data_IF_084483493045
#
_entry.id   IF_084483493045
#
_cell.length_a   1.000
_cell.length_b   1.000
_cell.length_c   1.000
_cell.angle_alpha   90.00
_cell.angle_beta   90.00
_cell.angle_gamma   90.00
#
_symmetry.space_group_name_H-M   'P 1'
#
loop_
_entity.id
_entity.type
_entity.pdbx_description
1 polymer ?
#
# COMPACT_ATOMS: atom_id res chain seq x y z
N UNK A 1 -52.59 40.56 5.98
CA UNK A 1 -54.22 39.77 7.30
C UNK A 1 -53.26 38.22 7.73
N UNK A 2 -52.97 38.41 8.88
CA UNK A 2 -53.18 37.66 9.93
C UNK A 2 -52.08 36.07 9.47
N UNK A 3 -51.48 35.47 10.43
CA UNK A 3 -51.55 35.36 12.04
C UNK A 3 -50.16 34.41 12.25
N UNK A 4 -48.70 34.25 12.35
CA UNK A 4 -48.77 34.17 14.31
C UNK A 4 -49.10 32.94 14.62
N UNK A 5 -48.40 31.49 14.69
CA UNK A 5 -48.23 31.06 16.05
C UNK A 5 -46.91 30.42 16.34
N UNK A 6 -46.42 31.55 17.95
CA UNK A 6 -45.45 30.92 18.46
C UNK A 6 -45.67 29.25 19.21
N UNK A 7 -44.75 28.56 19.54
CA UNK A 7 -44.55 27.79 20.72
C UNK A 7 -43.50 27.36 20.94
N UNK A 8 -42.66 28.08 21.92
CA UNK A 8 -41.38 27.72 22.88
C UNK A 8 -41.09 26.25 23.08
N UNK A 9 -39.58 25.96 23.53
CA UNK A 9 -39.05 25.14 24.44
C UNK A 9 -37.72 25.54 24.45
N UNK A 10 -37.49 26.08 26.10
CA UNK A 10 -36.62 26.56 26.68
C UNK A 10 -36.00 25.80 27.38
N UNK A 11 -34.65 25.81 26.74
CA UNK A 11 -33.21 24.86 27.26
C UNK A 11 -32.08 25.54 27.51
N UNK A 12 -31.66 25.84 28.36
CA UNK A 12 -30.32 26.72 29.79
C UNK A 12 -29.08 26.31 29.52
N UNK A 13 -28.19 27.11 29.01
CA UNK A 13 -26.96 26.12 29.81
C UNK A 13 -25.64 27.35 29.19
N UNK A 14 -25.60 27.76 30.34
CA UNK A 14 -24.19 28.45 30.83
C UNK A 14 -23.28 29.49 30.29
N UNK A 15 -23.40 30.91 31.07
CA UNK A 15 -22.40 31.55 31.30
C UNK A 15 -20.88 31.09 30.94
N UNK A 16 -20.12 32.37 30.02
CA UNK A 16 -18.41 31.96 30.00
C UNK A 16 -17.60 32.25 31.08
N UNK A 17 -17.32 31.69 31.64
CA UNK A 17 -16.21 32.02 33.03
C UNK A 17 -14.78 32.89 31.91
N UNK A 18 -15.05 33.97 32.37
CA UNK A 18 -13.39 34.85 31.92
C UNK A 18 -12.68 34.17 32.16
N UNK A 19 -11.38 34.14 31.48
CA UNK A 19 -10.06 33.37 31.24
C UNK A 19 -9.32 34.97 32.12
N UNK A 20 -8.96 35.20 33.46
CA UNK A 20 -7.79 35.69 34.04
C UNK A 20 -6.78 35.74 33.73
N UNK A 21 -6.16 36.68 33.15
CA UNK A 21 -4.74 36.94 32.31
C UNK A 21 -3.50 36.24 33.04
N UNK A 22 -2.89 35.08 32.66
CA UNK A 22 -1.43 35.16 32.69
C UNK A 22 -0.18 35.35 33.00
N UNK A 23 0.25 34.88 34.46
CA UNK A 23 1.44 36.15 34.91
C UNK A 23 2.98 36.22 34.10
N UNK A 24 3.80 36.87 33.83
CA UNK A 24 4.68 36.69 32.96
C UNK A 24 5.56 36.04 33.44
N UNK A 25 6.55 35.02 32.62
CA UNK A 25 7.47 33.99 33.19
C UNK A 25 8.41 34.77 33.60
N UNK A 26 9.53 34.21 34.88
CA UNK A 26 10.33 34.67 35.20
C UNK A 26 11.92 34.08 34.62
N UNK A 27 12.73 34.46 33.76
CA UNK A 27 13.84 33.91 33.25
C UNK A 27 14.62 32.91 34.24
N UNK A 28 14.84 31.62 34.09
CA UNK A 28 15.65 31.17 35.30
C UNK A 28 17.23 31.61 35.49
N UNK A 29 17.58 31.75 36.27
CA UNK A 29 18.73 31.63 37.31
C UNK A 29 19.98 31.18 36.41
N UNK A 30 21.08 31.37 36.11
CA UNK A 30 21.95 30.65 35.73
C UNK A 30 22.32 29.75 36.81
N UNK A 31 22.88 28.53 37.01
CA UNK A 31 23.48 27.85 37.34
C UNK A 31 24.93 27.51 37.18
N UNK A 32 25.62 27.39 38.45
CA UNK A 32 26.88 27.84 38.35
C UNK A 32 27.63 26.52 38.17
N UNK A 33 28.74 26.17 37.47
CA UNK A 33 29.33 25.16 36.84
C UNK A 33 30.18 24.11 37.90
N UNK A 34 29.72 23.21 38.56
CA UNK A 34 30.64 22.05 39.18
C UNK A 34 32.06 21.67 38.18
N UNK A 35 32.94 21.33 38.77
CA UNK A 35 34.24 20.77 38.23
C UNK A 35 33.74 19.26 38.42
N UNK A 36 34.29 18.36 37.48
CA UNK A 36 33.32 16.88 37.22
C UNK A 36 34.55 16.25 38.03
N UNK A 37 34.09 14.78 38.62
CA UNK A 37 34.67 14.40 39.39
C UNK A 37 36.10 13.12 38.33
N UNK A 38 37.34 13.14 39.00
CA UNK A 38 38.21 12.49 38.52
C UNK A 38 38.11 11.32 38.06
N UNK A 39 39.12 10.75 36.98
CA UNK A 39 38.95 9.58 36.55
C UNK A 39 39.32 8.43 37.23
N UNK A 40 39.05 7.19 36.91
CA UNK A 40 39.35 5.75 38.31
C UNK A 40 40.33 5.47 36.70
N UNK A 41 41.46 4.97 37.47
CA UNK A 41 42.80 4.37 37.26
C UNK A 41 42.61 2.97 36.25
N UNK A 42 43.29 2.34 35.41
CA UNK A 42 43.40 1.03 34.44
C UNK A 42 43.30 -0.12 35.32
N UNK A 43 42.32 -0.93 35.18
CA UNK A 43 41.96 -2.58 35.95
C UNK A 43 41.48 -3.27 35.13
N UNK A 44 42.17 -3.54 34.63
CA UNK A 44 41.85 -5.48 34.10
C UNK A 44 40.78 -5.63 33.11
N UNK A 45 41.78 -5.92 32.07
CA UNK A 45 40.86 -7.04 31.15
C UNK A 45 40.03 -8.08 31.70
N UNK A 46 38.85 -7.95 31.81
CA UNK A 46 38.28 -8.84 32.23
C UNK A 46 36.87 -9.42 31.84
N UNK A 47 36.75 -10.50 31.18
CA UNK A 47 35.31 -10.96 30.50
C UNK A 47 34.32 -10.06 30.70
N UNK A 48 33.26 -9.23 29.40
CA UNK A 48 32.37 -8.86 29.72
C UNK A 48 31.44 -9.94 30.04
N UNK A 49 30.90 -9.75 31.32
CA UNK A 49 29.53 -10.61 31.89
C UNK A 49 28.75 -10.85 30.69
N UNK A 50 28.70 -12.08 29.82
CA UNK A 50 27.54 -12.30 29.76
C UNK A 50 26.14 -11.97 29.73
N UNK A 51 25.22 -11.44 29.31
CA UNK A 51 24.32 -11.11 29.48
C UNK A 51 23.81 -11.95 30.34
N UNK A 52 22.81 -11.67 31.05
CA UNK A 52 21.85 -13.38 31.62
C UNK A 52 21.11 -14.09 30.96
N UNK A 53 20.66 -14.74 30.71
CA UNK A 53 19.38 -15.03 29.67
C UNK A 53 18.34 -14.73 29.88
N UNK A 54 18.61 -13.55 29.45
CA UNK A 54 16.89 -12.73 29.86
C UNK A 54 16.89 -11.11 29.69
N UNK A 55 18.20 -10.97 29.83
CA UNK A 55 18.51 -9.62 29.18
C UNK A 55 18.60 -8.97 27.96
N UNK A 56 18.01 -9.10 27.34
CA UNK A 56 17.57 -8.75 25.67
C UNK A 56 16.54 -8.69 25.51
N UNK A 57 16.29 -7.22 24.73
CA UNK A 57 14.74 -6.70 24.88
C UNK A 57 13.50 -7.73 24.23
N UNK A 58 13.95 -8.86 23.76
CA UNK A 58 12.73 -9.86 23.64
C UNK A 58 12.65 -10.63 24.50
N UNK A 59 12.97 -11.41 25.24
CA UNK A 59 13.03 -11.31 26.58
C UNK A 59 12.39 -10.51 27.91
N UNK A 60 12.64 -9.37 28.04
CA UNK A 60 11.86 -8.57 28.38
C UNK A 60 10.52 -8.14 28.31
N UNK A 61 10.21 -8.30 26.46
CA UNK A 61 8.76 -8.21 26.29
C UNK A 61 7.91 -8.93 26.24
N UNK A 62 8.26 -10.68 26.33
CA UNK A 62 7.39 -11.52 26.59
C UNK A 62 7.28 -11.82 27.95
N UNK A 63 8.29 -11.07 29.02
CA UNK A 63 7.62 -11.54 30.39
C UNK A 63 7.15 -10.34 30.78
N UNK A 64 7.05 -9.08 30.23
CA UNK A 64 5.84 -8.12 30.65
C UNK A 64 4.63 -8.45 30.37
N UNK A 65 4.18 -9.42 28.87
CA UNK A 65 3.32 -9.82 28.24
C UNK A 65 2.83 -11.07 29.15
N UNK A 66 3.68 -11.74 29.36
CA UNK A 66 3.13 -12.82 30.72
C UNK A 66 2.77 -12.59 31.71
N UNK A 67 3.28 -11.39 32.11
CA UNK A 67 2.68 -10.10 33.66
C UNK A 67 1.50 -10.29 33.45
N UNK A 68 0.98 -9.05 32.28
CA UNK A 68 0.26 -8.69 32.21
C UNK A 68 -1.07 -9.47 31.89
N UNK A 69 -1.08 -10.75 30.91
CA UNK A 69 -1.99 -11.54 30.93
C UNK A 69 -2.58 -11.77 32.40
N UNK A 70 -3.64 -12.39 32.50
CA UNK A 70 -4.33 -13.02 32.95
C UNK A 70 -4.05 -14.47 33.39
N UNK A 71 -3.94 -14.80 34.70
CA UNK A 71 -3.34 -16.19 34.89
C UNK A 71 -3.96 -17.28 34.00
N UNK A 72 -5.67 -17.25 33.86
CA UNK A 72 -5.98 -18.55 33.35
C UNK A 72 -5.80 -18.13 31.29
N UNK A 73 -5.41 -17.42 31.01
CA UNK A 73 -5.11 -16.82 29.62
C UNK A 73 -3.90 -16.95 29.39
N UNK A 74 -2.97 -16.92 30.84
CA UNK A 74 -1.41 -17.53 30.34
C UNK A 74 -1.56 -18.90 30.47
N UNK A 75 -1.93 -19.55 31.44
CA UNK A 75 -2.14 -21.41 31.42
C UNK A 75 -2.73 -21.46 29.99
N UNK A 76 -3.37 -21.11 29.35
CA UNK A 76 -4.67 -22.00 28.18
C UNK A 76 -3.46 -21.45 26.74
N UNK A 77 -2.73 -20.38 26.94
CA UNK A 77 -1.14 -20.38 25.83
C UNK A 77 -0.26 -21.64 26.11
N UNK A 78 0.42 -21.48 27.21
CA UNK A 78 1.26 -22.82 28.13
C UNK A 78 0.65 -23.53 27.90
N UNK A 79 -0.50 -24.05 27.99
CA UNK A 79 -1.28 -25.18 27.76
C UNK A 79 -0.94 -25.96 25.66
N UNK A 80 -1.19 -24.95 24.81
CA UNK A 80 -1.43 -24.79 23.63
C UNK A 80 0.43 -24.95 23.30
N UNK A 81 1.37 -24.85 24.43
CA UNK A 81 2.60 -24.74 23.84
C UNK A 81 3.36 -23.76 22.70
N UNK A 82 2.56 -22.61 22.92
CA UNK A 82 2.91 -21.79 22.14
C UNK A 82 3.22 -20.22 22.68
N UNK A 83 4.37 -20.57 23.06
CA UNK A 83 5.03 -19.47 23.72
C UNK A 83 5.98 -18.70 22.27
N UNK A 84 5.71 -19.48 21.37
CA UNK A 84 6.11 -19.31 19.85
C UNK A 84 5.38 -17.97 19.29
N UNK A 85 4.22 -18.37 19.94
CA UNK A 85 3.03 -16.78 19.34
C UNK A 85 3.50 -15.32 20.57
N UNK A 86 4.01 -15.38 22.00
CA UNK A 86 4.38 -14.22 22.32
C UNK A 86 5.95 -14.04 21.73
N UNK A 87 6.65 -14.69 21.59
CA UNK A 87 7.85 -14.33 20.93
C UNK A 87 7.64 -13.47 19.46
N UNK A 88 7.24 -14.19 18.72
CA UNK A 88 6.59 -13.39 17.24
C UNK A 88 6.23 -12.08 17.46
N UNK A 89 4.89 -12.14 18.58
CA UNK A 89 4.15 -10.86 19.11
C UNK A 89 5.05 -9.77 18.88
N UNK A 90 5.86 -10.41 20.64
CA UNK A 90 7.22 -9.41 20.76
C UNK A 90 8.14 -9.12 19.69
N UNK A 91 8.70 -10.07 19.05
CA UNK A 91 9.63 -9.54 18.33
C UNK A 91 8.83 -8.74 16.91
N UNK A 92 7.63 -8.58 16.76
CA UNK A 92 6.65 -7.75 15.26
C UNK A 92 7.18 -6.34 16.23
N UNK A 93 6.73 -6.10 17.23
CA UNK A 93 6.77 -4.93 17.96
C UNK A 93 8.13 -4.54 18.29
N UNK A 94 8.82 -4.90 18.26
CA UNK A 94 10.75 -4.94 18.49
C UNK A 94 10.94 -4.14 17.19
N UNK A 95 10.74 -5.01 16.01
CA UNK A 95 10.84 -4.36 14.27
C UNK A 95 10.33 -3.25 14.07
N UNK A 96 9.07 -3.21 14.60
CA UNK A 96 8.00 -1.86 14.59
C UNK A 96 9.20 -0.44 14.94
N UNK A 97 8.85 -0.61 16.18
CA UNK A 97 10.17 0.63 16.77
C UNK A 97 11.25 0.70 16.73
N UNK A 98 12.11 -0.47 16.04
CA UNK A 98 13.17 -0.43 15.06
C UNK A 98 13.04 0.14 13.88
N UNK A 99 12.14 0.14 12.87
CA UNK A 99 11.85 0.79 11.46
C UNK A 99 12.77 -0.12 11.01
N UNK A 100 12.73 -1.46 11.36
CA UNK A 100 13.56 -2.74 10.86
C UNK A 100 13.10 -3.92 10.10
N UNK A 101 12.68 -3.78 9.14
CA UNK A 101 11.76 -4.70 8.30
C UNK A 101 12.72 -6.10 7.69
N UNK A 102 14.03 -5.97 7.89
CA UNK A 102 14.67 -7.14 7.83
C UNK A 102 14.42 -8.28 9.06
N UNK A 103 14.37 -7.51 10.63
CA UNK A 103 14.17 -7.92 11.66
C UNK A 103 12.82 -9.03 11.37
N UNK A 104 11.56 -8.55 10.47
CA UNK A 104 10.63 -9.58 10.88
C UNK A 104 11.09 -10.65 10.23
N UNK A 105 12.11 -11.29 9.55
CA UNK A 105 12.58 -12.54 9.27
C UNK A 105 12.43 -13.49 10.19
N UNK A 106 12.45 -13.21 11.38
CA UNK A 106 13.04 -13.86 12.64
C UNK A 106 11.75 -14.80 13.12
N UNK A 107 10.54 -13.72 12.79
CA UNK A 107 8.76 -14.11 13.22
C UNK A 107 8.97 -15.43 12.71
N UNK A 108 8.02 -16.73 13.32
CA UNK A 108 8.19 -17.88 12.92
C UNK A 108 6.58 -17.89 12.05
N UNK A 109 5.78 -17.01 12.58
CA UNK A 109 4.83 -17.46 11.95
C UNK A 109 4.12 -17.00 10.63
N UNK A 110 4.42 -17.29 9.72
CA UNK A 110 4.14 -16.58 8.46
C UNK A 110 3.00 -15.36 8.32
N UNK A 111 2.03 -15.51 8.56
CA UNK A 111 1.00 -14.42 8.69
C UNK A 111 1.48 -13.82 9.67
N UNK A 112 1.94 -13.44 10.76
CA UNK A 112 2.37 -12.31 11.56
C UNK A 112 4.42 -11.81 11.09
N UNK A 113 4.41 -12.59 10.66
CA UNK A 113 5.64 -12.36 9.31
C UNK A 113 5.63 -11.20 8.57
N UNK A 114 4.31 -11.55 7.61
CA UNK A 114 3.71 -10.29 6.76
C UNK A 114 2.85 -9.26 7.45
N UNK A 115 2.27 -9.56 8.39
CA UNK A 115 1.90 -8.64 9.45
C UNK A 115 3.11 -7.68 9.84
N UNK A 116 4.53 -8.27 10.14
CA UNK A 116 5.48 -7.34 10.62
C UNK A 116 6.18 -6.56 9.84
N UNK A 117 6.52 -7.47 8.14
CA UNK A 117 6.83 -6.61 7.13
C UNK A 117 5.98 -5.12 6.79
N UNK A 118 4.85 -5.79 6.69
CA UNK A 118 3.88 -4.63 6.30
C UNK A 118 4.31 -3.74 7.36
N UNK A 119 3.84 -3.59 8.62
CA UNK A 119 3.85 -2.62 9.40
C UNK A 119 5.34 -1.99 9.81
N UNK A 120 6.01 -2.51 9.50
CA UNK A 120 7.73 -2.07 9.76
C UNK A 120 8.08 -1.49 8.35
N UNK A 121 8.07 -1.60 7.55
CA UNK A 121 8.01 -1.35 6.20
C UNK A 121 7.36 0.51 6.19
N UNK A 122 6.12 0.23 7.15
CA UNK A 122 5.46 1.42 7.23
C UNK A 122 6.28 2.15 7.96
N UNK A 123 6.63 1.83 8.89
CA UNK A 123 7.18 2.93 9.99
C UNK A 123 8.81 3.52 9.69
N UNK A 124 9.36 2.81 8.50
CA UNK A 124 10.67 3.18 8.06
C UNK A 124 10.60 3.71 6.88
N UNK A 125 9.16 3.93 6.52
CA UNK A 125 9.24 4.79 5.22
C UNK A 125 9.74 4.27 3.89
N UNK A 126 9.82 2.58 3.69
CA UNK A 126 10.67 1.81 3.00
C UNK A 126 9.61 1.18 2.29
N UNK A 127 9.44 1.33 1.42
CA UNK A 127 7.72 0.76 0.64
C UNK A 127 8.34 -0.60 -0.38
N UNK A 128 9.94 -0.44 -0.93
CA UNK A 128 10.50 -1.77 -1.30
C UNK A 128 10.38 -2.40 -0.44
N UNK A 129 10.27 -2.54 1.13
CA UNK A 129 10.93 -4.01 1.68
C UNK A 129 8.83 -4.18 2.02
N UNK A 130 8.18 -3.65 1.46
CA UNK A 130 6.78 -3.57 1.78
C UNK A 130 6.13 -5.22 1.28
N UNK A 131 5.98 -6.30 2.00
CA UNK A 131 5.38 -8.35 1.66
C UNK A 131 4.46 -7.79 0.36
N UNK A 132 4.62 -8.62 -0.86
CA UNK A 132 4.03 -9.10 -1.53
C UNK A 132 2.48 -9.09 -0.93
N UNK A 133 1.44 -8.76 -2.01
CA UNK A 133 -0.06 -9.22 -1.88
C UNK A 133 -0.32 -10.41 -2.38
N UNK A 134 -1.01 -11.29 -1.75
CA UNK A 134 -1.77 -12.33 -1.83
C UNK A 134 -2.32 -12.10 -3.35
N UNK A 135 -2.50 -13.10 -4.41
CA UNK A 135 -3.20 -12.63 -5.60
C UNK A 135 -3.01 -11.41 -6.36
N UNK A 136 -1.81 -10.44 -5.65
CA UNK A 136 -1.82 -9.37 -7.20
C UNK A 136 -0.40 -9.61 -7.13
N UNK A 137 0.28 -9.42 -8.39
CA UNK A 137 1.77 -8.54 -8.73
C UNK A 137 2.23 -7.77 -8.01
N UNK A 138 3.42 -7.81 -7.67
CA UNK A 138 3.92 -6.85 -7.07
C UNK A 138 4.00 -6.82 -5.67
N UNK A 139 4.07 -5.94 -4.86
CA UNK A 139 4.16 -5.18 -3.39
C UNK A 139 2.51 -5.22 -2.69
N UNK A 140 1.97 -5.13 -2.01
CA UNK A 140 0.97 -4.79 -1.08
C UNK A 140 0.90 -3.11 -1.50
N UNK A 141 -0.39 -2.73 -1.53
CA UNK A 141 -0.57 -1.68 -2.64
C UNK A 141 -1.08 -0.60 -1.42
N UNK A 142 -1.81 -1.15 0.15
CA UNK A 142 -1.66 -0.50 0.70
C UNK A 142 -0.31 -0.43 1.51
N UNK A 143 0.26 -1.15 2.08
CA UNK A 143 1.87 -1.06 2.26
C UNK A 143 2.36 0.02 1.41
N UNK A 144 2.48 0.01 0.13
CA UNK A 144 3.49 0.57 -0.51
C UNK A 144 2.77 2.23 -0.75
N UNK A 145 1.90 2.56 -0.43
CA UNK A 145 0.85 4.19 -0.39
C UNK A 145 1.01 4.44 1.36
N UNK A 146 1.46 4.02 2.21
CA UNK A 146 1.81 3.94 3.25
C UNK A 146 3.00 4.75 4.11
N UNK A 147 3.71 3.41 3.04
CA UNK A 147 5.46 3.40 3.37
C UNK A 147 5.53 4.22 2.20
N UNK A 148 5.57 4.64 1.15
CA UNK A 148 5.64 5.92 0.12
C UNK A 148 5.43 7.25 0.71
N UNK A 149 4.75 7.44 1.56
CA UNK A 149 3.72 8.23 2.17
C UNK A 149 2.84 9.29 1.16
N UNK A 150 2.09 8.51 0.55
CA UNK A 150 1.59 8.92 -0.72
C UNK A 150 0.14 8.15 -1.04
N UNK A 151 -0.48 9.40 -0.66
CA UNK A 151 -1.95 8.69 -0.32
C UNK A 151 -2.71 8.64 -1.47
N UNK A 152 -2.22 9.27 -2.52
CA UNK A 152 -2.64 9.43 -4.31
C UNK A 152 -2.46 7.37 -4.62
N UNK A 153 -1.39 7.26 -4.07
CA UNK A 153 -1.37 5.44 -4.75
C UNK A 153 -2.31 4.44 -3.20
N UNK A 154 -3.05 4.59 -2.66
CA UNK A 154 -4.22 3.97 -1.88
C UNK A 154 -5.15 3.50 -3.03
N UNK A 155 -5.13 4.74 -4.55
CA UNK A 155 -6.06 4.38 -5.95
C UNK A 155 -5.91 2.86 -6.12
N UNK A 156 -4.45 2.05 -6.23
CA UNK A 156 -3.89 1.16 -6.58
C UNK A 156 -4.44 -0.59 -5.64
N UNK A 157 -5.57 -0.50 -4.51
CA UNK A 157 -5.84 -0.89 -3.71
C UNK A 157 -6.96 -1.38 -4.35
N UNK A 158 -7.80 -2.41 -3.85
CA UNK A 158 -9.21 -2.67 -4.18
C UNK A 158 -10.08 -1.73 -3.55
N UNK A 159 -11.29 -1.92 -4.03
CA UNK A 159 -12.13 -0.82 -3.29
C UNK A 159 -12.63 -0.84 -1.93
N UNK A 160 -12.77 -1.63 -0.86
CA UNK A 160 -12.70 -1.75 0.24
C UNK A 160 -11.52 -1.56 1.24
N UNK A 161 -10.32 -2.01 0.34
CA UNK A 161 -9.26 -1.52 0.99
C UNK A 161 -8.55 -0.29 0.83
N UNK A 162 -8.97 0.51 -0.31
CA UNK A 162 -8.66 2.10 -0.43
C UNK A 162 -9.15 2.61 0.21
N UNK A 163 -10.86 2.34 1.09
CA UNK A 163 -11.19 3.25 1.98
C UNK A 163 -10.57 3.33 3.49
N UNK A 164 -9.90 1.82 3.65
CA UNK A 164 -9.04 1.64 4.75
C UNK A 164 -8.12 2.01 4.47
N UNK A 165 -7.50 2.55 3.29
CA UNK A 165 -6.08 3.00 3.59
C UNK A 165 -5.86 4.45 3.19
N UNK A 166 -7.17 4.75 2.85
CA UNK A 166 -7.27 6.65 2.92
C UNK A 166 -7.89 7.02 4.43
N UNK A 167 -8.22 5.86 4.58
CA UNK A 167 -8.22 6.12 6.63
C UNK A 167 -7.15 5.89 7.26
N UNK A 168 -6.43 4.89 7.09
CA UNK A 168 -5.16 4.88 7.33
C UNK A 168 -4.43 6.40 7.47
N UNK A 169 -3.84 6.36 6.09
CA UNK A 169 -3.17 7.81 5.78
C UNK A 169 -3.30 9.22 5.94
N UNK A 170 -4.78 9.51 6.74
CA UNK A 170 -5.59 10.56 6.81
C UNK A 170 -4.90 10.63 8.38
N UNK A 171 -5.00 9.56 8.88
CA UNK A 171 -5.27 8.90 10.28
C UNK A 171 -6.58 9.78 10.94
N UNK A 172 -7.80 9.02 10.49
CA UNK A 172 -8.66 9.49 10.80
C UNK A 172 -9.69 8.59 10.61
N UNK A 173 -10.33 8.30 11.41
CA UNK A 173 -11.29 6.77 11.82
C UNK A 173 -12.65 7.25 10.77
N UNK A 174 -13.33 8.22 10.56
CA UNK A 174 -14.36 8.38 9.59
C UNK A 174 -14.23 7.59 8.60
N UNK A 175 -13.60 7.65 7.53
CA UNK A 175 -13.58 6.93 5.90
C UNK A 175 -13.79 5.13 6.96
N UNK A 176 -13.28 4.92 8.26
CA UNK A 176 -13.79 3.29 8.67
C UNK A 176 -15.07 3.00 8.67
N UNK A 177 -15.78 3.79 8.82
CA UNK A 177 -17.17 4.31 8.99
C UNK A 177 -18.31 3.53 7.82
N UNK A 178 -17.91 3.85 6.98
CA UNK A 178 -17.91 4.09 5.19
C UNK A 178 -17.89 2.44 4.92
N UNK A 179 -16.87 1.61 5.98
CA UNK A 179 -16.84 0.08 5.60
C UNK A 179 -17.79 -0.62 5.78
N UNK A 180 -18.24 -1.91 5.53
CA UNK A 180 -19.11 -3.08 6.45
C UNK A 180 -18.69 -3.09 7.93
N UNK A 181 -20.06 -3.48 8.37
CA UNK A 181 -19.59 -3.53 9.83
C UNK A 181 -19.19 -4.58 10.15
N UNK A 182 -18.71 -5.60 9.64
CA UNK A 182 -17.63 -6.41 9.79
C UNK A 182 -16.40 -6.26 9.88
N UNK A 183 -15.67 -5.21 9.13
CA UNK A 183 -14.92 -4.53 8.61
C UNK A 183 -14.38 -3.40 9.50
N UNK A 184 -15.33 -2.76 9.95
CA UNK A 184 -14.68 -1.57 10.62
C UNK A 184 -13.95 -1.49 12.40
N UNK A 185 -14.09 -2.96 12.98
CA UNK A 185 -12.90 -3.05 14.20
C UNK A 185 -11.91 -3.14 13.58
N UNK A 186 -11.56 -3.94 12.22
CA UNK A 186 -10.07 -4.04 11.74
C UNK A 186 -9.97 -2.77 11.39
N UNK A 187 -10.44 -2.20 10.73
CA UNK A 187 -9.53 -0.83 10.25
C UNK A 187 -9.68 0.31 11.23
N UNK A 188 -10.40 0.07 12.64
CA UNK A 188 -9.88 1.09 13.86
C UNK A 188 -8.60 0.72 14.56
N UNK A 189 -8.85 -0.53 14.52
CA UNK A 189 -7.69 -0.97 15.13
C UNK A 189 -5.87 -1.26 14.51
N UNK A 190 -6.25 -1.52 13.02
CA UNK A 190 -4.85 -0.62 12.17
C UNK A 190 -4.92 0.97 12.65
N UNK A 191 -5.81 1.46 11.92
CA UNK A 191 -5.56 2.89 12.45
C UNK A 191 -4.95 3.53 13.82
N UNK A 192 -5.14 3.13 14.92
CA UNK A 192 -4.36 3.11 16.11
C UNK A 192 -3.07 2.12 16.36
N UNK A 193 -3.06 1.31 16.08
CA UNK A 193 -1.45 0.33 15.74
C UNK A 193 -0.99 1.16 14.81
N UNK A 194 -1.24 2.20 13.89
CA UNK A 194 -0.58 3.42 12.81
C UNK A 194 -0.47 4.10 13.34
N UNK A 195 -1.10 5.08 14.62
CA UNK A 195 -1.13 6.36 14.84
C UNK A 195 0.52 6.69 15.43
N UNK A 196 1.38 5.59 16.00
CA UNK A 196 2.35 5.84 17.09
C UNK A 196 3.49 6.11 15.57
N UNK A 197 3.49 5.30 14.55
CA UNK A 197 4.44 5.31 13.44
C UNK A 197 4.45 5.98 12.24
N UNK A 198 2.74 6.62 11.99
CA UNK A 198 2.54 7.01 11.06
C UNK A 198 2.38 8.72 11.10
N UNK A 199 3.12 9.30 10.80
CA UNK A 199 2.20 10.92 10.79
C UNK A 199 1.21 11.32 9.53
N UNK A 200 0.33 12.16 10.17
CA UNK A 200 -1.04 12.43 9.34
C UNK A 200 -0.08 12.73 8.05
N UNK A 201 -0.43 12.21 6.60
CA UNK A 201 0.00 12.85 5.43
C UNK A 201 -0.83 14.00 4.89
N UNK A 202 -0.34 14.69 4.17
CA UNK A 202 -1.19 15.46 3.62
C UNK A 202 -2.06 14.95 2.03
N UNK A 203 -3.32 15.60 2.31
CA UNK A 203 -4.22 14.89 1.76
C UNK A 203 -3.88 14.88 0.42
N UNK A 204 -3.73 13.70 -0.83
CA UNK A 204 -2.87 14.04 -2.09
C UNK A 204 -3.93 14.61 -2.95
N UNK A 205 -3.49 15.15 -4.37
CA UNK A 205 -4.57 15.19 -5.00
C UNK A 205 -4.84 13.66 -5.60
N UNK A 206 -6.52 13.59 -5.61
CA UNK A 206 -6.89 12.40 -6.33
C UNK A 206 -6.41 12.02 -7.82
N UNK A 207 -5.41 11.21 -8.02
CA UNK A 207 -4.88 10.88 -8.75
C UNK A 207 -6.62 10.17 -9.98
N UNK A 208 -6.82 10.66 -10.43
CA UNK A 208 -8.20 10.82 -11.46
C UNK A 208 -7.24 10.15 -13.10
N UNK A 209 -7.41 8.52 -13.12
CA UNK A 209 -6.99 8.16 -14.38
C UNK A 209 -8.09 8.38 -15.64
N UNK A 210 -7.73 8.31 -16.60
CA UNK A 210 -8.63 8.25 -17.82
C UNK A 210 -8.08 7.30 -17.94
N UNK A 211 -9.15 5.97 -18.33
CA UNK A 211 -9.60 4.79 -18.68
C UNK A 211 -10.54 5.07 -20.57
N UNK A 212 -9.71 4.45 -21.39
CA UNK A 212 -10.47 4.55 -23.07
C UNK A 212 -9.62 3.20 -23.55
N UNK A 213 -10.08 2.24 -23.43
CA UNK A 213 -9.77 1.53 -24.46
C UNK A 213 -11.01 1.51 -25.55
N UNK A 214 -10.42 1.63 -27.16
CA UNK A 214 -11.33 2.02 -28.16
C UNK A 214 -11.08 0.11 -28.90
N UNK A 215 -11.50 -0.57 -28.96
CA UNK A 215 -11.21 -1.78 -29.89
C UNK A 215 -12.27 -1.89 -31.08
N UNK A 216 -11.75 -2.15 -32.42
CA UNK A 216 -12.92 -2.45 -33.44
C UNK A 216 -12.21 -3.53 -34.35
N UNK A 217 -12.92 -4.55 -34.73
CA UNK A 217 -12.38 -5.45 -35.49
C UNK A 217 -12.91 -5.11 -37.32
N UNK A 218 -12.03 -4.94 -38.28
CA UNK A 218 -12.58 -4.83 -39.41
C UNK A 218 -12.88 -6.47 -40.48
N UNK A 219 -13.94 -6.46 -40.61
CA UNK A 219 -13.90 -6.59 -42.43
C UNK A 219 -14.42 -6.30 -43.24
N UNK A 220 -15.23 -4.96 -42.53
CA UNK A 220 -16.33 -4.05 -42.68
C UNK A 220 -17.37 -4.01 -42.20
N UNK A 221 -17.19 -3.11 -41.09
CA UNK A 221 -18.20 -3.09 -40.01
C UNK A 221 -17.90 -2.11 -38.64
N UNK A 222 -18.08 -0.99 -38.55
CA UNK A 222 -17.68 0.24 -37.72
C UNK A 222 -17.69 -0.09 -36.36
N UNK A 223 -18.11 -1.64 -36.20
CA UNK A 223 -18.22 -1.58 -34.36
C UNK A 223 -16.96 -1.23 -33.62
N UNK A 224 -16.74 0.12 -33.30
CA UNK A 224 -16.01 0.16 -32.42
C UNK A 224 -17.03 -0.13 -30.46
N UNK A 225 -15.99 -0.97 -29.90
CA UNK A 225 -16.37 -1.32 -28.83
C UNK A 225 -15.28 -0.49 -27.67
N UNK A 226 -16.17 0.49 -27.33
CA UNK A 226 -15.53 1.23 -25.93
C UNK A 226 -15.85 0.45 -24.61
N UNK A 227 -14.43 -0.03 -24.11
CA UNK A 227 -15.10 -0.69 -23.08
C UNK A 227 -13.89 -0.07 -21.83
N UNK A 228 -14.55 0.02 -20.61
CA UNK A 228 -13.48 0.66 -19.51
C UNK A 228 -13.04 -0.99 -19.32
N UNK A 229 -11.96 0.13 -18.66
CA UNK A 229 -10.41 -0.87 -18.48
C UNK A 229 -9.87 -1.04 -17.20
N UNK A 230 -11.02 -1.51 -16.07
CA UNK A 230 -10.84 -1.24 -14.33
C UNK A 230 -9.36 -1.19 -14.12
N UNK A 231 -8.32 -2.10 -14.22
CA UNK A 231 -7.33 -2.36 -13.81
C UNK A 231 -6.56 -1.31 -14.03
N UNK A 232 -5.99 -0.54 -14.92
CA UNK A 232 -5.61 0.98 -15.47
C UNK A 232 -6.31 1.45 -13.96
N UNK A 233 -6.53 1.84 -13.71
CA UNK A 233 -7.15 2.34 -12.27
C UNK A 233 -6.60 1.43 -11.07
N UNK A 234 -5.50 1.03 -11.09
CA UNK A 234 -5.04 0.29 -10.15
C UNK A 234 -3.09 0.74 -10.24
N UNK A 235 -3.11 1.06 -11.58
CA UNK A 235 -1.76 1.50 -11.88
C UNK A 235 -0.85 0.79 -12.17
N UNK A 236 0.25 1.12 -12.91
CA UNK A 236 0.99 0.59 -13.53
C UNK A 236 2.47 0.02 -12.93
N UNK A 237 3.25 -0.80 -13.30
CA UNK A 237 4.26 -1.24 -12.67
C UNK A 237 5.84 -0.10 -13.68
N UNK A 238 6.37 0.11 -12.82
CA UNK A 238 7.76 0.05 -13.69
C UNK A 238 8.58 -1.22 -12.93
N UNK A 239 9.67 -1.33 -13.88
CA UNK A 239 11.10 -2.39 -13.60
C UNK A 239 12.15 -1.61 -13.08
N UNK A 240 13.24 -2.22 -12.78
CA UNK A 240 14.00 -1.40 -12.15
C UNK A 240 14.60 -1.02 -13.65
N UNK A 241 14.73 -1.67 -14.55
CA UNK A 241 15.56 -1.10 -16.03
C UNK A 241 14.75 0.39 -16.34
N UNK A 242 13.54 0.47 -15.67
CA UNK A 242 12.46 1.45 -15.98
C UNK A 242 11.62 1.17 -17.36
N UNK A 243 11.82 -0.25 -17.44
CA UNK A 243 10.10 -0.91 -18.41
C UNK A 243 8.88 -0.47 -17.54
N UNK A 244 8.04 0.07 -18.95
CA UNK A 244 6.81 0.43 -18.41
C UNK A 244 5.80 -1.08 -18.46
N UNK A 245 5.32 -1.62 -17.37
CA UNK A 245 4.42 -2.91 -17.60
C UNK A 245 3.19 -2.41 -17.30
N UNK A 246 2.81 -2.45 -18.19
CA UNK A 246 0.95 -1.49 -18.56
C UNK A 246 0.01 -2.77 -18.35
N UNK A 247 0.41 -4.26 -17.54
CA UNK A 247 -0.37 -5.24 -18.26
C UNK A 247 0.04 -6.38 -16.86
N UNK A 248 -1.11 -6.73 -15.87
CA UNK A 248 -0.64 -8.37 -15.45
C UNK A 248 -0.40 -9.36 -16.45
N UNK A 249 0.45 -10.41 -17.04
CA UNK A 249 0.57 -11.35 -17.23
C UNK A 249 0.24 -12.94 -16.69
N UNK A 250 -0.16 -12.04 -15.31
CA UNK A 250 -0.79 -13.18 -14.02
C UNK A 250 -1.67 -12.62 -13.78
N UNK A 251 -2.83 -12.26 -14.10
CA UNK A 251 -4.50 -12.90 -14.42
C UNK A 251 -4.48 -14.05 -14.76
N UNK A 252 -3.53 -14.70 -14.41
CA UNK A 252 -4.33 -16.36 -13.85
C UNK A 252 -5.11 -16.49 -13.93
N UNK A 253 -5.91 -17.35 -15.11
CA UNK A 253 -7.19 -17.82 -15.06
C UNK A 253 -7.32 -18.92 -14.35
N UNK A 254 -8.60 -19.23 -13.96
CA UNK A 254 -9.35 -18.29 -13.38
C UNK A 254 -9.05 -17.83 -11.88
N UNK A 255 -9.78 -16.77 -11.06
CA UNK A 255 -10.57 -16.23 -10.29
C UNK A 255 -11.73 -16.97 -10.40
N UNK A 256 -12.80 -16.99 -10.04
CA UNK A 256 -14.27 -17.23 -10.47
C UNK A 256 -14.83 -15.90 -10.77
N UNK A 257 -13.83 -14.58 -10.14
CA UNK A 257 -14.46 -13.48 -11.03
C UNK A 257 -14.13 -12.94 -12.66
N UNK A 258 -12.98 -13.63 -12.98
CA UNK A 258 -12.60 -13.15 -14.63
C UNK A 258 -13.69 -14.33 -15.31
N UNK A 259 -13.85 -15.42 -14.92
CA UNK A 259 -14.89 -15.77 -15.77
C UNK A 259 -16.32 -15.33 -16.08
N UNK A 260 -17.18 -14.21 -15.02
CA UNK A 260 -18.10 -13.62 -14.87
C UNK A 260 -18.18 -12.26 -16.24
N UNK A 261 -17.19 -12.09 -16.78
CA UNK A 261 -16.40 -10.51 -17.35
C UNK A 261 -16.06 -11.25 -18.69
N UNK A 262 -16.66 -10.52 -19.44
CA UNK A 262 -16.45 -10.80 -21.18
C UNK A 262 -15.46 -9.48 -21.47
N UNK A 263 -14.04 -9.93 -20.97
CA UNK A 263 -13.02 -8.73 -20.78
C UNK A 263 -12.07 -8.75 -21.96
N UNK A 264 -11.99 -7.87 -22.37
CA UNK A 264 -10.32 -7.29 -23.48
C UNK A 264 -9.06 -7.64 -22.42
N UNK A 265 -7.79 -8.27 -22.17
CA UNK A 265 -7.22 -8.00 -21.94
C UNK A 265 -5.91 -7.85 -22.97
N UNK A 266 -5.15 -6.95 -22.29
CA UNK A 266 -4.15 -6.24 -23.16
C UNK A 266 -2.83 -6.49 -22.42
N UNK A 267 -1.94 -7.15 -22.79
CA UNK A 267 -0.21 -7.23 -22.49
C UNK A 267 0.68 -6.63 -23.16
N UNK A 268 1.43 -5.61 -22.35
CA UNK A 268 2.36 -4.42 -23.28
C UNK A 268 3.68 -4.41 -22.02
N UNK A 269 4.71 -4.94 -22.36
CA UNK A 269 5.93 -3.98 -21.87
C UNK A 269 6.82 -2.99 -22.54
N UNK A 270 6.92 -2.34 -22.18
CA UNK A 270 7.42 -0.60 -23.09
C UNK A 270 8.64 -0.02 -22.59
N UNK A 271 9.49 -0.17 -23.04
CA UNK A 271 10.61 0.99 -22.11
C UNK A 271 10.48 2.12 -21.69
N UNK A 272 10.51 2.92 -21.02
CA UNK A 272 10.02 4.12 -20.37
C UNK A 272 11.23 5.19 -21.17
N UNK A 273 11.05 5.31 -22.79
CA UNK A 273 11.40 6.48 -23.31
C UNK A 273 10.31 7.08 -23.84
N UNK A 274 10.08 8.31 -24.00
CA UNK A 274 9.23 9.46 -24.59
C UNK A 274 9.58 9.52 -26.24
N UNK A 275 8.36 9.11 -26.86
CA UNK A 275 8.29 8.65 -28.01
C UNK A 275 8.99 7.49 -28.92
N UNK A 276 9.09 6.80 -27.94
CA UNK A 276 9.27 5.43 -28.38
C UNK A 276 8.61 4.12 -29.44
N UNK A 277 8.72 4.23 -30.53
CA UNK A 277 7.67 3.11 -31.60
C UNK A 277 9.07 1.94 -31.16
N UNK A 278 8.05 0.87 -30.50
CA UNK A 278 9.02 -0.22 -30.78
C UNK A 278 8.13 -1.38 -30.80
N UNK A 279 8.71 -2.71 -31.40
CA UNK A 279 8.04 -3.68 -31.65
C UNK A 279 8.32 -4.63 -30.14
N UNK A 280 7.19 -4.75 -29.51
CA UNK A 280 7.03 -5.26 -28.31
C UNK A 280 6.37 -6.83 -28.49
N UNK A 281 6.51 -7.59 -27.31
CA UNK A 281 5.99 -8.71 -27.09
C UNK A 281 5.05 -8.16 -26.45
N UNK A 282 3.57 -8.36 -27.05
CA UNK A 282 2.31 -8.26 -26.82
C UNK A 282 1.24 -9.01 -26.79
N UNK A 283 0.31 -9.29 -26.06
CA UNK A 283 -0.72 -10.25 -26.12
C UNK A 283 -1.83 -9.18 -26.00
N UNK A 284 -2.85 -9.64 -27.02
CA UNK A 284 -4.32 -8.93 -27.44
C UNK A 284 -5.10 -10.03 -27.12
N UNK A 285 -6.02 -10.03 -25.99
CA UNK A 285 -7.28 -10.76 -25.55
C UNK A 285 -8.00 -10.05 -26.05
N UNK A 286 -9.03 -10.88 -26.75
CA UNK A 286 -11.03 -10.13 -26.92
C UNK A 286 -11.47 -10.92 -26.08
N UNK A 287 -12.18 -10.16 -25.71
CA UNK A 287 -13.69 -11.46 -25.19
C UNK A 287 -14.40 -12.13 -26.38
N UNK A 288 -14.45 -13.51 -26.09
CA UNK A 288 -14.82 -14.47 -26.38
C UNK A 288 -13.99 -14.98 -27.75
N UNK A 289 -12.74 -14.39 -27.70
CA UNK A 289 -11.17 -14.77 -28.60
C UNK A 289 -10.36 -15.62 -28.24
N UNK A 290 -9.24 -16.25 -28.52
CA UNK A 290 -8.52 -17.07 -28.20
C UNK A 290 -7.35 -15.32 -28.44
N UNK A 291 -6.20 -16.00 -27.24
CA UNK A 291 -5.05 -14.59 -27.46
C UNK A 291 -4.47 -14.55 -28.83
N UNK A 292 -4.22 -13.74 -29.08
CA UNK A 292 -2.99 -12.97 -30.39
C UNK A 292 -1.59 -12.57 -30.03
N UNK A 293 -0.44 -12.92 -30.02
CA UNK A 293 0.56 -12.62 -29.93
C UNK A 293 1.37 -11.69 -30.71
N UNK A 294 2.12 -10.73 -30.65
CA UNK A 294 3.36 -10.37 -31.02
C UNK A 294 4.27 -11.32 -32.10
N UNK A 295 4.48 -12.19 -30.93
CA UNK A 295 5.75 -13.39 -30.89
C UNK A 295 5.66 -14.28 -32.56
N UNK A 296 3.90 -14.40 -32.68
CA UNK A 296 3.77 -15.05 -33.28
C UNK A 296 3.67 -14.40 -35.12
N UNK A 297 4.08 -12.84 -35.35
CA UNK A 297 4.04 -12.07 -36.16
C UNK A 297 2.72 -11.91 -36.76
N UNK A 298 1.81 -12.32 -36.37
CA UNK A 298 0.36 -11.79 -36.91
C UNK A 298 -0.15 -10.85 -36.29
N UNK A 299 0.60 -10.40 -35.52
CA UNK A 299 0.14 -8.61 -34.49
C UNK A 299 1.43 -7.84 -34.68
N UNK A 300 1.12 -6.47 -35.09
CA UNK A 300 2.05 -5.76 -34.68
C UNK A 300 0.86 -4.87 -33.47
N UNK A 301 2.64 -3.77 -32.90
CA UNK A 301 2.58 -2.90 -31.38
C UNK A 301 3.06 -1.95 -31.89
N UNK A 302 1.99 -0.94 -31.74
CA UNK A 302 2.92 0.44 -31.48
C UNK A 302 2.55 1.27 -30.27
N UNK A 303 3.48 1.45 -29.96
CA UNK A 303 2.92 2.09 -28.44
C UNK A 303 3.56 3.54 -28.07
N UNK A 304 2.74 4.65 -28.31
CA UNK A 304 3.49 5.91 -27.94
C UNK A 304 3.25 6.36 -26.73
N UNK A 305 3.96 6.97 -25.68
CA UNK A 305 4.31 7.39 -24.31
C UNK A 305 4.08 8.79 -24.27
N UNK A 306 2.65 9.63 -23.77
CA UNK A 306 2.98 11.06 -23.68
C UNK A 306 3.86 11.68 -22.20
N UNK A 307 3.83 10.51 -21.29
CA UNK A 307 4.53 10.54 -20.22
C UNK A 307 5.13 9.61 -19.91
N UNK A 308 6.13 9.56 -19.04
CA UNK A 308 7.29 8.42 -19.23
C UNK A 308 7.68 8.53 -17.41
N UNK A 309 6.97 8.22 -17.05
CA UNK A 309 7.15 7.95 -15.33
C UNK A 309 8.76 7.07 -15.37
N UNK A 310 9.45 8.02 -14.49
CA UNK A 310 10.65 6.96 -13.08
C UNK A 310 10.85 6.73 -12.16
N UNK A 311 9.24 7.04 -11.64
CA UNK A 311 9.87 6.44 -9.83
C UNK A 311 7.89 6.63 -9.63
N UNK A 312 7.59 5.47 -8.76
CA UNK A 312 6.10 5.52 -7.94
C UNK A 312 5.84 7.07 -7.93
N UNK A 313 3.97 6.35 -8.07
CA UNK A 313 3.22 7.74 -7.98
C UNK A 313 3.51 8.54 -9.68
N UNK A 314 4.45 8.61 -10.19
CA UNK A 314 4.48 9.45 -11.70
C UNK A 314 3.59 8.82 -12.51
N UNK A 315 2.94 9.82 -13.24
CA UNK A 315 1.81 9.77 -13.93
C UNK A 315 2.69 8.98 -15.01
N UNK A 316 1.57 8.13 -15.77
CA UNK A 316 2.24 7.06 -17.09
C UNK A 316 0.82 7.44 -17.75
N UNK A 317 1.31 7.90 -19.02
CA UNK A 317 0.37 8.27 -19.96
C UNK A 317 0.94 7.90 -21.31
N UNK A 318 0.06 7.22 -22.51
CA UNK A 318 0.41 6.85 -23.58
C UNK A 318 -1.11 6.37 -24.82
N UNK A 319 -0.40 5.63 -25.51
CA UNK A 319 -1.26 4.88 -26.26
C UNK A 319 -0.56 3.66 -26.68
N UNK A 320 -1.86 2.38 -26.83
CA UNK A 320 -0.26 1.73 -27.62
C UNK A 320 -2.00 1.30 -28.74
N UNK A 321 -1.21 0.94 -30.00
CA UNK A 321 -2.02 0.65 -31.20
C UNK A 321 -1.46 -0.89 -31.43
N UNK A 322 -2.40 -1.27 -31.74
CA UNK A 322 -2.59 -2.88 -32.38
C UNK A 322 -2.75 -2.95 -33.36
N UNK A 323 -2.12 -3.88 -34.54
CA UNK A 323 -2.49 -3.98 -36.19
C UNK A 323 -2.24 -5.58 -35.78
N UNK A 324 -2.78 -5.94 -36.90
CA UNK A 324 -2.95 -7.45 -37.13
C UNK A 324 -4.04 -8.23 -38.22
N UNK A 325 -3.57 -9.32 -38.42
CA UNK A 325 -4.75 -10.11 -39.15
C UNK A 325 -5.22 -11.54 -38.36
N UNK A 326 -5.70 -11.82 -38.28
CA UNK A 326 -6.52 -13.15 -37.60
C UNK A 326 -7.97 -13.96 -39.03
N UNK A 327 -7.29 -15.22 -39.20
CA UNK A 327 -8.62 -15.79 -39.54
C UNK A 327 -8.88 -15.32 -40.87
N UNK A 328 -8.94 -14.22 -41.94
CA UNK A 328 -8.45 -13.55 -42.88
C UNK A 328 -9.06 -11.93 -42.39
N UNK A 329 -9.19 -11.67 -41.00
CA UNK A 329 -9.81 -10.07 -40.64
C UNK A 329 -8.80 -9.66 -40.35
N UNK A 330 -8.83 -8.24 -40.56
CA UNK A 330 -7.86 -7.39 -40.12
C UNK A 330 -8.33 -6.60 -38.59
N UNK A 331 -7.41 -6.78 -38.03
CA UNK A 331 -7.79 -6.52 -36.36
C UNK A 331 -7.01 -5.19 -36.35
N UNK A 332 -7.88 -3.94 -35.51
CA UNK A 332 -7.05 -2.74 -35.00
C UNK A 332 -7.92 -2.52 -33.78
N UNK A 333 -7.19 -2.54 -32.85
CA UNK A 333 -6.52 -1.62 -31.45
C UNK A 333 -6.20 -0.33 -31.24
N UNK A 334 -6.86 0.62 -30.15
CA UNK A 334 -6.22 1.37 -29.58
C UNK A 334 -6.68 1.52 -28.51
N UNK A 335 -5.59 1.21 -27.39
CA UNK A 335 -5.34 1.52 -25.66
C UNK A 335 -5.22 2.98 -25.90
N UNK A 336 -6.11 3.75 -25.38
CA UNK A 336 -5.27 4.91 -24.34
C UNK A 336 -5.48 4.55 -22.62
N UNK A 337 -4.17 5.07 -22.03
CA UNK A 337 -4.14 5.09 -20.76
C UNK A 337 -3.51 6.58 -20.46
N UNK A 338 -3.98 7.04 -19.16
CA UNK A 338 -3.38 7.94 -18.44
C UNK A 338 -3.64 7.38 -16.67
N UNK A 339 -2.70 6.81 -15.84
CA UNK A 339 -2.75 6.53 -15.18
C UNK A 339 -1.25 6.43 -14.03
N UNK A 340 -0.88 5.97 -13.07
CA UNK A 340 0.19 6.47 -12.38
C UNK A 340 1.17 4.17 -12.20
N UNK A 341 2.68 4.95 -11.80
CA UNK A 341 3.39 4.14 -11.40
C UNK A 341 2.67 3.45 -9.72
N UNK A 342 2.37 2.54 -9.90
CA UNK A 342 1.63 2.27 -8.65
C UNK A 342 2.97 1.38 -7.63
N UNK A 343 4.09 0.69 -8.61
CA UNK A 343 4.86 0.02 -7.58
C UNK A 343 6.26 0.08 -9.16
N UNK A 344 7.41 -0.23 -8.28
CA UNK A 344 8.91 -0.49 -9.00
C UNK A 344 9.46 -2.09 -8.56
N UNK A 345 9.47 -2.59 -9.02
CA UNK A 345 9.68 -4.04 -8.80
C UNK A 345 10.76 -4.53 -10.07
N UNK A 346 11.37 -5.70 -9.38
CA UNK A 346 12.18 -6.84 -10.14
C UNK A 346 11.32 -7.28 -11.39
N UNK A 347 11.77 -6.98 -12.59
CA UNK A 347 11.33 -7.63 -14.01
C UNK A 347 11.11 -9.38 -13.58
N UNK A 348 11.72 -10.22 -13.15
CA UNK A 348 11.73 -11.19 -12.87
C UNK A 348 9.83 -11.79 -11.98
N UNK A 349 10.11 -10.60 -10.88
CA UNK A 349 8.37 -10.57 -10.02
C UNK A 349 7.25 -10.76 -11.55
N UNK A 350 7.74 -10.03 -12.55
CA UNK A 350 6.66 -9.72 -13.53
C UNK A 350 6.49 -10.82 -14.21
N UNK A 351 7.21 -11.55 -14.48
CA UNK A 351 7.14 -12.98 -15.16
C UNK A 351 6.37 -13.76 -14.76
#
# INVERSE_FOLDING_TARGET
MRRALCLALLGFGCDDPRRAPTPPRVPPRPVALRPGPMAPSPARLGETPSAAPGDDPLGRCVRRNREAMGPELGRALAALQDDALLEDACGLDLAVRARAPERCASVRLSSLRETCAFRASIAAARPEACPPAPGLRGRDPVCVALASRNAALCAAASLTERTRCLALSAGDPRPCDALDPLLRPACARDLEALRAVLPALPRAAPIAPEERLNAWSTPTGDASVETPVPWLLRGVFLDEAGALWIVDPALGWPSSDAMALERTLVGVTIPSRRGSALALDAALVVAGSQAMSTADGTLRAAVTLTHAPRRRGGRAAGSVVFDGTRGGRSVHAELRFDTFVRDVVMAASLR
#
